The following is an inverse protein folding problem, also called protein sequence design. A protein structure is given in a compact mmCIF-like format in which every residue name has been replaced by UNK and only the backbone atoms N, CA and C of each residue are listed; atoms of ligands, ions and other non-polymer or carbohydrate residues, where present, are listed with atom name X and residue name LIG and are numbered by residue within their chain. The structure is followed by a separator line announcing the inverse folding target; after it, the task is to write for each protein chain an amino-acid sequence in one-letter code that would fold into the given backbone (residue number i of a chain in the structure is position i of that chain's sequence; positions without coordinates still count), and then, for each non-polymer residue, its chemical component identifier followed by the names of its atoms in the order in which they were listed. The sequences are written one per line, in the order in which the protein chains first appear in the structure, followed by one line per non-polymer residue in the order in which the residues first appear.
data_IF_304098761499
#
_entry.id   IF_304098761499
#
_cell.length_a   1.000
_cell.length_b   1.000
_cell.length_c   1.000
_cell.angle_alpha   90.00
_cell.angle_beta   90.00
_cell.angle_gamma   90.00
#
_symmetry.space_group_name_H-M   'P 1'
#
loop_
_entity.id
_entity.type
_entity.pdbx_description
1 polymer ?
#
# COMPACT_ATOMS: atom_id res chain seq x y z
N UNK A 1 12.50 -20.01 -8.23
CA UNK A 1 11.60 -18.19 -8.10
C UNK A 1 12.56 -17.20 -8.61
N UNK A 2 11.51 -17.07 -9.79
CA UNK A 2 12.56 -15.49 -10.60
C UNK A 2 11.65 -14.77 -10.79
N UNK A 3 12.59 -13.17 -10.41
CA UNK A 3 12.40 -11.99 -10.17
C UNK A 3 12.26 -11.51 -11.34
N UNK A 4 10.84 -10.63 -11.32
CA UNK A 4 10.97 -9.85 -12.71
C UNK A 4 10.30 -8.30 -12.29
N UNK A 5 10.78 -7.11 -13.12
CA UNK A 5 10.40 -6.25 -12.96
C UNK A 5 9.21 -5.92 -13.96
N UNK A 6 8.49 -5.09 -13.70
CA UNK A 6 6.90 -4.87 -14.55
C UNK A 6 7.54 -4.70 -16.07
N UNK A 7 8.97 -3.91 -16.11
CA UNK A 7 9.33 -3.49 -17.39
C UNK A 7 9.56 -4.82 -18.18
N UNK A 8 9.79 -5.70 -17.53
CA UNK A 8 10.23 -7.28 -18.60
C UNK A 8 8.99 -7.43 -18.86
N UNK A 9 8.19 -7.35 -18.58
CA UNK A 9 6.64 -7.96 -19.24
C UNK A 9 6.22 -7.19 -20.72
N UNK A 10 7.40 -6.43 -21.20
CA UNK A 10 6.70 -5.35 -22.08
C UNK A 10 7.69 -6.27 -23.81
N UNK A 11 8.78 -6.84 -23.50
CA UNK A 11 9.81 -7.73 -24.49
C UNK A 11 8.88 -8.94 -24.84
N UNK A 12 7.74 -9.62 -24.76
CA UNK A 12 7.91 -10.58 -24.97
C UNK A 12 8.08 -11.86 -24.90
N UNK A 13 9.09 -11.89 -23.95
CA UNK A 13 9.67 -13.04 -23.58
C UNK A 13 9.35 -14.15 -21.91
N UNK A 14 8.23 -14.80 -22.13
CA UNK A 14 7.74 -15.56 -21.90
C UNK A 14 6.90 -16.80 -22.39
N UNK A 15 7.48 -17.86 -22.43
CA UNK A 15 6.69 -19.19 -22.84
C UNK A 15 7.40 -19.84 -21.24
N UNK A 16 6.58 -19.63 -20.18
CA UNK A 16 6.65 -20.27 -19.01
C UNK A 16 5.62 -20.96 -17.92
N UNK A 17 5.32 -21.89 -18.90
CA UNK A 17 4.81 -23.26 -18.08
C UNK A 17 5.68 -24.37 -18.09
N UNK A 18 6.22 -24.65 -16.75
CA UNK A 18 6.60 -25.51 -16.62
C UNK A 18 6.49 -27.00 -16.94
N UNK A 19 7.09 -27.73 -17.82
CA UNK A 19 6.59 -28.92 -18.62
C UNK A 19 6.19 -30.13 -16.98
N UNK A 20 7.20 -29.91 -15.81
CA UNK A 20 7.53 -30.60 -14.88
C UNK A 20 7.45 -29.88 -13.40
N UNK A 21 6.46 -28.87 -12.94
CA UNK A 21 6.40 -28.14 -11.71
C UNK A 21 5.92 -26.89 -11.60
N UNK A 22 6.10 -25.78 -11.24
CA UNK A 22 5.22 -24.41 -10.34
C UNK A 22 6.02 -23.67 -11.33
N UNK A 23 5.60 -22.71 -11.42
CA UNK A 23 5.95 -21.16 -11.87
C UNK A 23 5.36 -20.68 -11.18
N UNK A 24 6.39 -19.24 -10.39
CA UNK A 24 5.73 -18.40 -9.55
C UNK A 24 6.33 -17.21 -10.04
N UNK A 25 5.65 -16.07 -10.30
CA UNK A 25 6.27 -14.71 -10.22
C UNK A 25 6.12 -13.59 -9.37
N UNK A 26 7.35 -13.10 -8.79
CA UNK A 26 7.31 -11.97 -8.20
C UNK A 26 7.33 -10.36 -8.52
N UNK A 27 6.20 -9.58 -8.07
CA UNK A 27 6.18 -8.21 -8.76
C UNK A 27 6.41 -7.51 -7.72
N UNK A 28 7.23 -6.44 -7.97
CA UNK A 28 7.11 -4.92 -6.88
C UNK A 28 6.59 -4.17 -7.37
N UNK A 29 6.73 -2.94 -6.64
CA UNK A 29 5.97 -1.67 -6.81
C UNK A 29 6.56 -1.09 -7.96
N UNK A 30 6.19 0.03 -8.43
CA UNK A 30 5.08 0.40 -8.77
C UNK A 30 3.82 -0.77 -9.57
N UNK A 31 2.53 -0.63 -9.07
CA UNK A 31 0.96 -1.32 -9.68
C UNK A 31 0.91 -0.50 -10.55
N UNK A 32 0.89 0.49 -11.56
CA UNK A 32 0.40 1.55 -12.37
C UNK A 32 0.17 3.30 -11.19
N UNK A 33 -0.15 3.93 -11.49
CA UNK A 33 -0.19 4.88 -10.93
C UNK A 33 -1.54 5.48 -10.45
N UNK A 34 -2.87 4.91 -11.23
CA UNK A 34 -4.24 4.85 -10.90
C UNK A 34 -4.84 4.04 -10.81
N UNK A 35 -6.04 3.65 -11.03
CA UNK A 35 -7.17 2.75 -11.31
C UNK A 35 -6.87 2.04 -12.78
N UNK A 36 -6.93 2.84 -13.89
CA UNK A 36 -6.55 2.54 -15.14
C UNK A 36 -5.44 2.11 -15.58
N UNK A 37 -4.25 2.55 -14.82
CA UNK A 37 -3.13 2.18 -15.40
C UNK A 37 -2.41 1.04 -14.79
N UNK A 38 -3.17 0.22 -13.43
CA UNK A 38 -3.22 -0.92 -12.80
C UNK A 38 -3.85 -1.73 -13.24
N UNK A 39 -4.98 -1.49 -13.77
CA UNK A 39 -6.03 -2.32 -14.65
C UNK A 39 -5.18 -2.91 -15.95
N UNK A 40 -4.78 -1.87 -16.70
CA UNK A 40 -4.16 -2.22 -17.72
C UNK A 40 -3.27 -3.03 -17.66
N UNK A 41 -2.07 -3.17 -16.63
CA UNK A 41 -0.82 -3.68 -15.93
C UNK A 41 -1.28 -5.01 -15.79
N UNK A 42 -2.69 -5.27 -15.15
CA UNK A 42 -3.07 -6.73 -13.95
C UNK A 42 -3.70 -7.13 -15.93
N UNK A 43 -3.89 -6.29 -16.46
CA UNK A 43 -4.63 -7.32 -17.95
C UNK A 43 -3.59 -8.10 -18.85
N UNK A 44 -2.65 -7.43 -18.41
CA UNK A 44 -1.02 -7.90 -19.23
C UNK A 44 -0.19 -8.98 -18.70
N UNK A 45 -0.50 -8.64 -17.33
CA UNK A 45 -0.29 -10.18 -16.57
C UNK A 45 -0.66 -11.50 -16.53
N UNK A 46 -2.68 -11.10 -16.51
CA UNK A 46 -3.34 -12.29 -16.86
C UNK A 46 -3.17 -12.87 -18.21
N UNK A 47 -2.60 -11.96 -19.33
CA UNK A 47 -2.67 -12.83 -20.53
C UNK A 47 -1.21 -14.29 -20.29
N UNK A 48 -0.12 -14.25 -19.71
CA UNK A 48 0.50 -15.04 -19.65
C UNK A 48 0.53 -15.90 -18.30
N UNK A 49 0.17 -14.97 -17.26
CA UNK A 49 0.43 -15.71 -15.94
C UNK A 49 -1.28 -15.79 -15.15
N UNK A 50 -1.69 -16.98 -14.34
CA UNK A 50 -2.81 -17.20 -13.49
C UNK A 50 -2.73 -16.48 -12.50
N UNK A 51 -3.76 -16.21 -11.79
CA UNK A 51 -3.64 -15.39 -10.40
C UNK A 51 -2.93 -16.04 -9.22
N UNK A 52 -2.82 -17.35 -9.06
CA UNK A 52 -1.71 -17.92 -7.92
C UNK A 52 -0.13 -18.31 -8.53
N UNK A 53 -0.30 -17.68 -9.48
CA UNK A 53 1.08 -17.62 -9.87
C UNK A 53 1.99 -16.46 -9.76
N UNK A 54 0.63 -14.89 -9.58
CA UNK A 54 1.31 -13.83 -9.22
C UNK A 54 1.35 -13.38 -7.59
N UNK A 55 2.53 -13.11 -7.74
CA UNK A 55 2.69 -12.65 -5.99
C UNK A 55 3.14 -10.85 -5.90
N UNK A 56 2.61 -10.31 -5.82
CA UNK A 56 2.73 -8.56 -5.99
C UNK A 56 3.13 -8.41 -4.33
N UNK A 57 4.14 -8.00 -4.43
CA UNK A 57 4.58 -7.63 -3.11
C UNK A 57 4.60 -6.55 -2.38
N UNK A 58 3.77 -6.23 -1.52
CA UNK A 58 3.60 -5.20 -0.24
C UNK A 58 4.45 -5.69 1.08
N UNK A 59 6.31 -5.04 1.25
CA UNK A 59 6.59 -5.73 2.15
C UNK A 59 6.54 -5.18 2.87
N UNK A 60 5.53 -4.26 4.00
CA UNK A 60 4.81 -3.99 5.00
C UNK A 60 3.74 -5.45 5.94
N UNK A 61 3.08 -6.28 4.65
CA UNK A 61 3.11 -7.46 5.24
C UNK A 61 3.82 -8.46 5.65
N UNK A 62 4.97 -8.49 5.62
CA UNK A 62 5.67 -9.40 5.75
C UNK A 62 6.95 -9.42 7.35
N UNK A 63 5.87 -7.44 7.34
CA UNK A 63 6.31 -6.97 8.88
C UNK A 63 6.00 -8.15 10.35
N UNK A 64 6.82 -8.56 11.12
CA UNK A 64 5.94 -9.21 12.46
C UNK A 64 4.89 -8.31 12.71
N UNK A 65 4.68 -7.47 13.45
CA UNK A 65 3.52 -6.72 13.70
C UNK A 65 2.33 -6.63 13.07
N UNK A 66 2.55 -6.70 11.43
CA UNK A 66 1.68 -6.47 10.47
C UNK A 66 0.88 -7.97 10.88
N UNK A 67 1.85 -8.82 10.65
CA UNK A 67 1.50 -10.45 10.65
C UNK A 67 1.07 -10.44 12.34
N UNK A 68 0.75 -10.27 13.34
CA UNK A 68 0.59 -10.48 14.30
C UNK A 68 -1.08 -10.03 14.36
N UNK A 69 -1.42 -8.92 13.78
CA UNK A 69 -3.01 -8.30 13.56
C UNK A 69 -3.47 -9.99 14.03
N UNK A 70 -3.74 -10.64 12.88
CA UNK A 70 -4.63 -11.34 12.76
C UNK A 70 -5.23 -12.15 14.00
N UNK A 71 -3.81 -12.75 14.56
CA UNK A 71 -3.75 -13.36 16.06
C UNK A 71 -4.16 -12.61 17.11
N UNK A 72 -3.57 -11.52 16.79
CA UNK A 72 -4.29 -10.23 18.12
C UNK A 72 -5.81 -10.83 18.31
N UNK A 73 -6.35 -10.29 17.00
CA UNK A 73 -8.14 -9.97 16.58
C UNK A 73 -8.59 -11.15 16.91
N UNK A 74 -8.50 -12.48 16.57
CA UNK A 74 -9.02 -14.05 16.36
C UNK A 74 -8.65 -14.92 17.12
N UNK A 75 -7.98 -14.76 17.68
CA UNK A 75 -7.00 -15.67 19.05
C UNK A 75 -7.02 -15.48 20.65
N UNK A 76 -7.80 -14.01 20.49
CA UNK A 76 -7.87 -13.71 21.85
C UNK A 76 -9.62 -12.74 22.28
N UNK A 77 -10.85 -13.56 22.60
CA UNK A 77 -11.85 -13.54 23.29
C UNK A 77 -12.07 -12.55 23.96
N UNK A 78 -11.01 -11.59 24.44
CA UNK A 78 -11.20 -10.41 24.87
C UNK A 78 -11.25 -9.47 24.14
N UNK A 79 -10.91 -9.68 22.86
CA UNK A 79 -11.10 -8.41 21.98
C UNK A 79 -12.32 -8.20 20.72
N UNK A 80 -12.88 -9.81 20.80
CA UNK A 80 -13.78 -9.71 19.48
C UNK A 80 -14.94 -8.37 20.12
N UNK A 81 -15.85 -8.73 21.40
CA UNK A 81 -16.32 -7.71 21.18
C UNK A 81 -15.86 -6.12 21.47
N UNK A 82 -15.14 -6.10 21.73
CA UNK A 82 -14.14 -4.27 21.62
C UNK A 82 -13.88 -4.26 20.47
N UNK A 83 -14.16 -4.83 19.32
CA UNK A 83 -13.59 -4.59 17.99
C UNK A 83 -14.21 -4.13 17.44
N UNK A 84 -15.12 -3.13 17.65
CA UNK A 84 -16.51 -2.40 16.97
C UNK A 84 -16.87 -1.24 17.26
N UNK A 85 -17.75 -0.22 16.57
CA UNK A 85 -17.60 1.08 17.11
C UNK A 85 -18.51 1.54 17.78
N UNK A 86 -19.09 0.51 18.77
CA UNK A 86 -19.54 0.44 19.89
C UNK A 86 -18.20 1.13 20.77
N UNK A 87 -16.76 0.60 20.90
CA UNK A 87 -15.90 1.02 21.70
C UNK A 87 -14.78 1.68 21.46
N UNK A 88 -14.72 1.77 19.83
CA UNK A 88 -14.00 2.17 18.97
C UNK A 88 -14.13 3.26 18.90
N UNK A 89 -13.43 4.65 19.13
CA UNK A 89 -14.11 5.95 18.45
C UNK A 89 -13.15 6.17 16.76
N UNK A 90 -11.92 5.81 17.42
CA UNK A 90 -11.14 6.23 16.18
C UNK A 90 -9.47 5.02 15.92
N UNK A 91 -9.44 4.92 14.83
CA UNK A 91 -7.54 4.11 14.62
C UNK A 91 -7.14 5.15 13.92
N UNK A 92 -5.80 5.16 14.01
CA UNK A 92 -4.95 5.84 13.65
C UNK A 92 -3.68 5.10 13.18
N UNK A 93 -3.86 5.05 11.65
CA UNK A 93 -2.40 4.39 11.34
C UNK A 93 -1.53 5.65 11.12
N UNK A 94 -0.34 5.76 11.16
CA UNK A 94 0.36 6.59 11.47
C UNK A 94 2.17 5.81 10.97
N UNK A 95 2.33 6.73 9.65
CA UNK A 95 3.79 6.03 9.42
C UNK A 95 4.87 7.64 8.94
N UNK A 96 5.53 7.89 9.46
CA UNK A 96 6.79 8.96 9.78
C UNK A 96 7.99 8.49 9.04
N UNK A 97 9.07 9.24 8.80
CA UNK A 97 10.05 9.24 8.74
C UNK A 97 11.20 10.13 8.88
N UNK A 98 12.18 9.88 9.47
CA UNK A 98 13.07 11.17 10.44
C UNK A 98 13.80 11.75 9.03
N UNK A 99 13.98 11.13 8.03
CA UNK A 99 14.89 11.50 6.69
C UNK A 99 14.23 12.45 5.38
N UNK A 100 14.58 12.73 4.39
CA UNK A 100 13.94 13.37 3.50
C UNK A 100 13.97 12.37 2.39
N UNK A 101 13.97 13.14 1.28
CA UNK A 101 13.83 12.42 -0.05
C UNK A 101 15.83 12.33 -0.79
N UNK A 102 16.37 12.98 0.28
CA UNK A 102 17.78 12.48 0.13
C UNK A 102 18.34 12.06 -1.62
N UNK A 103 17.97 13.38 -2.59
CA UNK A 103 18.33 13.47 -3.52
C UNK A 103 17.78 12.52 -4.40
N UNK A 104 16.76 11.53 -3.85
CA UNK A 104 15.96 10.94 -4.86
C UNK A 104 14.28 11.20 -4.98
N UNK A 105 14.64 12.75 -4.96
CA UNK A 105 13.50 13.49 -5.03
C UNK A 105 12.67 13.57 -6.62
N UNK A 106 13.49 13.78 -7.35
CA UNK A 106 12.80 13.68 -8.56
C UNK A 106 12.08 12.10 -9.19
N UNK A 107 12.25 10.85 -8.71
CA UNK A 107 11.81 9.74 -8.32
C UNK A 107 10.64 10.04 -7.98
N UNK A 108 10.58 10.32 -6.62
CA UNK A 108 9.43 10.20 -5.35
C UNK A 108 8.24 11.79 -6.10
N UNK A 109 8.90 12.25 -6.98
CA UNK A 109 8.36 13.43 -7.81
C UNK A 109 6.89 12.49 -8.64
N UNK A 110 7.16 12.01 -9.12
CA UNK A 110 6.62 10.95 -10.14
C UNK A 110 5.39 10.44 -9.47
N UNK A 111 5.14 9.96 -8.05
CA UNK A 111 4.31 9.38 -7.35
C UNK A 111 3.99 10.02 -6.03
N UNK A 112 4.61 10.72 -5.34
CA UNK A 112 4.25 11.62 -4.31
C UNK A 112 4.06 10.52 -2.78
N UNK A 113 3.37 10.80 -1.89
CA UNK A 113 3.63 10.67 -0.53
C UNK A 113 2.34 9.34 -0.46
N UNK A 114 0.89 9.50 -1.27
CA UNK A 114 -0.04 9.03 -1.30
C UNK A 114 0.27 7.56 -2.14
N UNK A 115 1.16 8.01 -3.40
CA UNK A 115 0.91 6.43 -4.01
C UNK A 115 2.34 5.51 -3.31
N UNK A 116 3.31 6.35 -2.80
CA UNK A 116 4.29 5.69 -2.47
C UNK A 116 3.85 4.90 -1.14
N UNK A 117 3.34 5.21 -0.26
CA UNK A 117 3.04 5.08 1.33
C UNK A 117 1.73 4.47 1.64
N UNK A 118 0.64 5.68 1.00
CA UNK A 118 -0.60 5.21 1.63
C UNK A 118 -1.80 4.72 0.88
N UNK A 119 -1.53 4.11 -0.19
CA UNK A 119 -2.49 3.59 -1.16
C UNK A 119 -1.81 2.01 -1.28
N UNK A 120 -0.78 1.42 -0.76
CA UNK A 120 -0.53 0.38 -0.41
C UNK A 120 -0.42 -0.25 0.89
N UNK A 121 1.07 0.32 2.07
CA UNK A 121 0.86 -0.06 2.98
C UNK A 121 0.19 0.34 3.83
N UNK A 122 -0.47 1.17 3.76
CA UNK A 122 -1.20 2.06 5.24
C UNK A 122 -2.21 1.28 4.80
N UNK A 123 -3.18 1.05 3.67
CA UNK A 123 -4.30 0.83 2.90
C UNK A 123 -4.13 -1.22 3.21
N UNK A 124 -3.17 -1.56 3.05
CA UNK A 124 -3.04 -3.14 3.52
C UNK A 124 -3.26 -3.51 5.09
N UNK A 125 -2.25 -2.38 5.82
CA UNK A 125 -2.68 -2.82 7.36
C UNK A 125 -4.13 -2.98 7.45
N UNK A 126 -4.55 -1.42 7.13
CA UNK A 126 -6.27 -0.66 7.47
C UNK A 126 -6.62 -2.48 6.81
N UNK A 127 -6.60 -2.73 5.69
CA UNK A 127 -7.60 -3.92 5.25
C UNK A 127 -7.04 -5.09 6.48
N UNK A 128 -6.19 -5.56 6.80
CA UNK A 128 -6.55 -6.80 8.22
C UNK A 128 -6.57 -5.84 9.28
N UNK A 129 -6.41 -4.72 9.72
CA UNK A 129 -7.25 -4.27 11.16
C UNK A 129 -8.84 -4.44 10.78
N UNK A 130 -9.37 -4.52 10.05
CA UNK A 130 -10.51 -4.57 9.64
C UNK A 130 -11.41 -5.44 8.93
N UNK A 131 -10.78 -6.54 8.70
CA UNK A 131 -11.24 -7.89 7.99
C UNK A 131 -12.65 -8.33 9.39
N UNK A 132 -13.28 -8.91 8.68
CA UNK A 132 -14.00 -10.00 9.89
C UNK A 132 -13.59 -11.19 9.88
N UNK A 133 -13.82 -11.93 10.94
CA UNK A 133 -13.59 -12.72 11.27
C UNK A 133 -13.61 -14.12 10.27
N UNK A 134 -12.23 -14.61 9.02
CA UNK A 134 -12.49 -14.92 8.16
C UNK A 134 -12.72 -16.68 8.31
N UNK A 135 -12.95 -17.18 7.11
CA UNK A 135 -14.23 -18.43 7.59
C UNK A 135 -12.92 -19.26 7.75
N UNK A 136 -11.65 -19.36 7.29
CA UNK A 136 -10.46 -20.30 7.49
C UNK A 136 -8.69 -19.07 7.59
N UNK A 137 -8.06 -19.55 7.96
CA UNK A 137 -6.74 -19.09 8.17
C UNK A 137 -6.29 -19.28 6.36
N UNK A 138 -6.58 -19.99 5.66
CA UNK A 138 -5.92 -19.96 4.14
C UNK A 138 -6.43 -18.67 3.14
N UNK A 139 -5.11 -18.39 2.54
CA UNK A 139 -4.64 -17.16 2.29
C UNK A 139 -5.88 -16.72 1.43
N UNK A 140 -6.56 -17.24 0.27
CA UNK A 140 -7.65 -16.77 -0.02
C UNK A 140 -9.50 -15.93 0.87
N UNK A 141 -9.05 -16.87 2.14
CA UNK A 141 -10.61 -16.26 2.55
C UNK A 141 -10.09 -15.42 3.35
N UNK A 142 -8.37 -14.80 3.70
CA UNK A 142 -8.49 -13.25 4.41
C UNK A 142 -8.50 -12.58 3.35
N UNK A 143 -7.64 -13.46 1.97
CA UNK A 143 -7.92 -11.66 1.02
C UNK A 143 -9.12 -11.87 0.59
N UNK A 144 -10.52 -12.60 1.12
CA UNK A 144 -11.99 -11.99 0.38
C UNK A 144 -12.51 -11.17 1.12
N UNK A 145 -11.96 -11.12 2.79
CA UNK A 145 -12.64 -10.75 3.71
C UNK A 145 -11.56 -8.97 3.45
N UNK A 146 -10.51 -9.18 3.38
CA UNK A 146 -9.87 -7.86 3.04
C UNK A 146 -10.44 -7.04 1.93
N UNK A 147 -10.46 -7.92 0.47
CA UNK A 147 -11.26 -7.10 -0.47
C UNK A 147 -12.72 -6.92 -0.15
N UNK A 148 -13.88 -7.24 0.81
CA UNK A 148 -15.04 -7.14 1.47
C UNK A 148 -14.95 -6.01 2.17
N UNK A 149 -13.60 -5.51 2.61
CA UNK A 149 -13.82 -4.09 3.53
C UNK A 149 -13.30 -3.06 2.51
N UNK A 150 -12.45 -2.67 1.86
CA UNK A 150 -12.06 -2.13 1.06
C UNK A 150 -12.97 -1.53 -0.34
N UNK A 151 -13.91 -2.50 -0.53
CA UNK A 151 -15.30 -2.76 -1.38
C UNK A 151 -15.99 -1.63 -0.27
N UNK A 152 -15.96 -1.91 0.90
CA UNK A 152 -17.38 -1.05 1.61
C UNK A 152 -16.89 0.42 2.35
N UNK A 153 -15.25 0.49 1.69
CA UNK A 153 -15.07 2.21 1.63
C UNK A 153 -16.07 3.37 1.37
N UNK A 154 -16.19 4.34 1.99
CA UNK A 154 -16.40 5.39 1.44
C UNK A 154 -15.57 6.31 0.21
N UNK A 155 -15.66 6.56 -1.27
CA UNK A 155 -14.82 6.97 -1.72
C UNK A 155 -14.61 8.77 -0.94
N UNK A 156 -13.10 8.77 -1.23
CA UNK A 156 -11.84 9.36 -0.36
C UNK A 156 -12.73 11.28 -0.95
N UNK A 157 -13.41 11.99 -0.03
CA UNK A 157 -13.31 13.62 -0.21
C UNK A 157 -12.51 14.56 -0.11
N UNK A 158 -12.20 15.45 -0.66
CA UNK A 158 -10.65 16.17 -0.71
C UNK A 158 -11.09 16.89 0.28
N UNK A 159 -12.08 17.19 1.09
CA UNK A 159 -11.90 17.73 2.66
C UNK A 159 -11.57 17.16 3.77
N UNK A 160 -11.93 15.94 3.24
CA UNK A 160 -11.54 14.86 4.08
C UNK A 160 -9.99 14.79 4.67
N UNK A 161 -9.48 15.34 3.41
CA UNK A 161 -7.76 15.16 3.14
C UNK A 161 -6.78 16.30 3.13
N UNK A 162 -5.98 16.36 4.21
CA UNK A 162 -4.61 17.27 3.95
C UNK A 162 -3.65 17.05 3.83
N UNK A 163 -3.00 17.65 2.41
CA UNK A 163 -1.53 17.10 2.33
C UNK A 163 -0.33 18.48 2.11
N UNK A 164 0.75 17.86 2.34
CA UNK A 164 1.56 19.04 2.97
C UNK A 164 2.63 18.79 2.08
N UNK A 165 4.14 20.05 2.03
CA UNK A 165 5.16 19.61 1.12
C UNK A 165 5.76 19.91 2.24
N UNK A 166 7.11 19.55 2.65
CA UNK A 166 7.95 19.86 3.91
C UNK A 166 8.63 21.31 3.15
N UNK A 167 9.42 21.93 4.31
CA UNK A 167 9.84 23.04 4.17
C UNK A 167 11.40 22.85 4.38
N UNK A 168 12.00 23.97 4.16
CA UNK A 168 13.70 23.96 4.94
C UNK A 168 13.32 24.90 6.17
N UNK A 169 14.56 24.39 7.24
CA UNK A 169 14.63 24.51 8.78
C UNK A 169 15.75 24.45 8.86
N UNK A 170 16.26 25.30 9.96
CA UNK A 170 17.77 25.55 10.44
C UNK A 170 16.97 25.06 12.38
N UNK A 171 18.14 23.99 12.24
CA UNK A 171 18.11 23.19 13.92
C UNK A 171 19.36 22.84 14.28
N UNK A 172 20.05 23.45 15.46
CA UNK A 172 21.08 22.93 16.17
C UNK A 172 22.07 23.29 15.62
N UNK A 173 22.38 23.99 14.89
CA UNK A 173 23.07 24.73 13.58
C UNK A 173 23.26 24.28 12.41
N UNK A 174 22.22 23.42 11.78
CA UNK A 174 22.22 22.31 10.68
C UNK A 174 21.24 22.53 9.88
N UNK A 175 21.80 22.96 8.51
CA UNK A 175 20.54 23.68 7.52
C UNK A 175 19.87 22.82 6.88
N UNK A 176 18.66 22.56 6.77
CA UNK A 176 17.90 21.28 6.43
C UNK A 176 17.02 22.02 5.16
N UNK A 177 17.44 21.64 3.84
CA UNK A 177 16.69 22.31 2.69
C UNK A 177 15.38 21.67 2.69
N UNK A 178 14.39 22.77 1.50
CA UNK A 178 13.09 22.24 1.27
C UNK A 178 13.13 20.97 0.19
N UNK A 179 11.97 20.80 0.13
CA UNK A 179 11.50 19.64 -0.88
C UNK A 179 12.30 20.43 -2.06
N UNK A 180 11.93 21.54 -2.25
CA UNK A 180 11.76 21.81 -3.52
C UNK A 180 13.54 22.84 -4.30
N UNK A 181 14.28 22.56 -2.76
CA UNK A 181 15.65 23.05 -2.95
C UNK A 181 16.17 21.97 -3.82
N UNK A 182 16.11 20.52 -3.90
CA UNK A 182 16.34 19.18 -3.77
C UNK A 182 16.04 19.42 -5.97
N UNK A 183 17.56 19.72 -6.12
CA UNK A 183 18.03 20.05 -7.63
C UNK A 183 17.39 18.56 -8.75
N UNK A 184 17.20 17.43 -8.16
CA UNK A 184 16.18 16.36 -8.98
C UNK A 184 14.77 16.89 -8.69
N UNK A 185 14.14 17.62 -8.16
CA UNK A 185 12.76 18.05 -7.93
C UNK A 185 12.50 19.17 -9.01
N UNK A 186 11.22 19.03 -10.17
CA UNK A 186 11.09 20.22 -11.01
C UNK A 186 10.89 21.46 -10.42
N UNK A 187 11.01 22.46 -10.50
CA UNK A 187 10.90 24.10 -10.27
C UNK A 187 9.34 23.93 -9.92
N UNK A 188 8.70 24.71 -9.01
CA UNK A 188 7.36 24.72 -8.73
C UNK A 188 6.03 23.55 -8.58
N UNK A 189 7.19 21.95 -8.36
CA UNK A 189 6.08 20.69 -7.78
C UNK A 189 5.65 21.02 -6.43
N UNK A 190 4.00 20.44 -6.79
CA UNK A 190 3.32 21.06 -6.03
C UNK A 190 3.33 19.06 -4.69
N UNK A 191 3.71 18.03 -5.92
CA UNK A 191 3.99 17.15 -5.02
C UNK A 191 4.23 16.67 -3.81
N UNK A 192 2.95 15.96 -2.78
CA UNK A 192 3.18 16.12 -1.27
C UNK A 192 3.76 14.88 -0.82
N UNK A 193 4.49 15.20 0.21
CA UNK A 193 5.53 15.37 0.83
C UNK A 193 5.20 14.68 2.04
N UNK A 194 3.56 15.17 2.01
CA UNK A 194 2.92 14.60 3.92
C UNK A 194 1.74 14.46 3.00
N UNK A 195 0.79 13.44 3.64
CA UNK A 195 -0.33 13.20 3.53
C UNK A 195 -1.10 13.09 4.76
N UNK A 196 -2.11 13.27 5.20
CA UNK A 196 -3.45 13.05 6.23
C UNK A 196 -4.79 12.56 5.59
N UNK A 197 -5.09 11.73 5.99
CA UNK A 197 -7.14 11.34 5.07
C UNK A 197 -7.87 10.67 5.94
N UNK A 198 -9.11 11.07 6.95
CA UNK A 198 -10.29 10.44 7.21
C UNK A 198 -10.74 9.73 6.54
N UNK A 199 -10.60 8.33 6.76
CA UNK A 199 -11.30 7.01 5.98
C UNK A 199 -12.37 6.48 6.42
N UNK A 200 -13.30 6.18 6.11
CA UNK A 200 -14.81 5.94 6.59
C UNK A 200 -15.04 4.58 5.90
N UNK A 201 -15.49 3.59 6.48
CA UNK A 201 -15.45 1.77 6.37
C UNK A 201 -17.34 2.05 6.63
N UNK A 202 -18.17 1.82 5.68
CA UNK A 202 -19.53 1.73 5.33
C UNK A 202 -19.87 0.38 5.72
N UNK A 203 -19.60 -0.49 6.75
CA UNK A 203 -20.35 -1.51 6.92
C UNK A 203 -20.78 -1.65 8.27
N UNK A 204 -21.32 -2.47 9.00
CA UNK A 204 -22.18 -2.63 10.19
C UNK A 204 -21.15 -2.54 11.39
N UNK A 205 -19.90 -3.15 11.43
CA UNK A 205 -19.10 -3.03 12.86
C UNK A 205 -18.48 -1.99 13.17
#
# INVERSE_FOLDING_TARGET
MVSYRVEDFQTGCFISSSKNGWTRVIVEKPFGRDSESSSELTRRLKQYLTEDQIFRIDHYLGKELVENLSVLRFSNLVFEPLWSRNYIRNVQLIFSEDFRTEGRGGYFDNYGIIRDIMQNHLVQILALFAIEPPVSLDAEDIRNEKVKVLRSMRPIQLEDVVVGQYKGHSKGGRSYPAYIDDSTVPMGSLTPTFAAAALFIGNAR
#
